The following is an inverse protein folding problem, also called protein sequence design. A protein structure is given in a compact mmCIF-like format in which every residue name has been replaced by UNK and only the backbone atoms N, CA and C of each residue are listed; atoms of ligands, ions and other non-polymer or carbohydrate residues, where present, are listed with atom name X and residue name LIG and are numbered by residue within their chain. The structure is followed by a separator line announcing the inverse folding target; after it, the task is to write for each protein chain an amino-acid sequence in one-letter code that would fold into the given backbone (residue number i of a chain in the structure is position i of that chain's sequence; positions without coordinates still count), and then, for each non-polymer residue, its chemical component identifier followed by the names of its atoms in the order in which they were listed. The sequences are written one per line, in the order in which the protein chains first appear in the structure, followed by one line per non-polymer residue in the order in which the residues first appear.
data_IF_776361214912
#
_entry.id   IF_776361214912
#
_cell.length_a   1.000
_cell.length_b   1.000
_cell.length_c   1.000
_cell.angle_alpha   90.00
_cell.angle_beta   90.00
_cell.angle_gamma   90.00
#
_symmetry.space_group_name_H-M   'P 1'
#
loop_
_entity.id
_entity.type
_entity.pdbx_description
1 polymer ?
#
# COMPACT_ATOMS: atom_id res chain seq x y z
N UNK A 1 -6.72 -24.87 1.95
CA UNK A 1 -6.44 -23.20 2.86
C UNK A 1 -7.58 -22.52 1.77
N UNK A 2 -7.80 -21.69 1.05
CA UNK A 2 -8.87 -20.13 0.38
C UNK A 2 -8.37 -20.60 -0.99
N UNK A 3 -6.63 -20.68 -0.65
CA UNK A 3 -5.97 -20.42 -2.16
C UNK A 3 -4.92 -22.27 -2.62
N UNK A 4 -5.41 -23.04 -2.01
CA UNK A 4 -5.20 -24.45 -2.69
C UNK A 4 -5.03 -24.39 -3.97
N UNK A 5 -4.40 -24.55 -5.08
CA UNK A 5 -4.48 -25.04 -6.38
C UNK A 5 -3.47 -25.93 -6.33
N UNK A 6 -3.21 -26.69 -8.38
CA UNK A 6 -1.74 -27.72 -8.47
C UNK A 6 -1.31 -26.60 -8.86
N UNK A 7 -1.16 -25.18 -9.39
CA UNK A 7 -0.12 -24.68 -9.66
C UNK A 7 0.70 -23.92 -8.68
N UNK A 8 0.04 -23.86 -6.62
CA UNK A 8 0.44 -23.24 -5.99
C UNK A 8 1.25 -24.75 -5.65
N UNK A 9 0.92 -25.73 -5.48
CA UNK A 9 1.55 -27.15 -5.20
C UNK A 9 3.24 -27.39 -5.60
N UNK A 10 2.64 -27.22 -7.50
CA UNK A 10 4.01 -27.22 -8.02
C UNK A 10 4.94 -26.48 -7.84
N UNK A 11 4.37 -24.99 -7.80
CA UNK A 11 5.78 -23.80 -7.45
C UNK A 11 6.33 -24.34 -6.02
N UNK A 12 5.72 -24.50 -5.18
CA UNK A 12 6.09 -24.92 -3.41
C UNK A 12 7.23 -26.43 -3.51
N UNK A 13 6.80 -27.48 -4.54
CA UNK A 13 7.85 -28.25 -4.99
C UNK A 13 9.26 -27.75 -5.88
N UNK A 14 8.36 -26.43 -6.60
CA UNK A 14 10.25 -26.19 -7.36
C UNK A 14 11.22 -25.33 -6.56
N UNK A 15 10.58 -24.87 -5.34
CA UNK A 15 11.31 -23.82 -4.61
C UNK A 15 11.51 -24.42 -3.53
N UNK A 16 11.03 -25.91 -3.10
CA UNK A 16 11.61 -26.77 -1.69
C UNK A 16 11.09 -26.08 -0.45
N UNK A 17 9.95 -25.34 -0.71
CA UNK A 17 8.89 -24.11 -0.12
C UNK A 17 8.02 -25.10 0.90
N UNK A 18 7.84 -24.70 2.43
CA UNK A 18 6.71 -25.59 3.23
C UNK A 18 6.13 -24.70 3.59
N UNK A 19 4.46 -24.62 3.09
CA UNK A 19 3.39 -24.08 4.44
C UNK A 19 3.27 -24.03 5.29
N UNK A 20 3.23 -23.18 5.88
CA UNK A 20 2.73 -23.18 7.58
C UNK A 20 1.70 -22.40 7.82
N UNK A 21 0.44 -23.08 8.06
CA UNK A 21 -0.65 -22.47 8.58
C UNK A 21 -0.41 -22.04 9.82
N UNK A 22 -1.10 -20.75 10.11
CA UNK A 22 -1.48 -20.26 11.51
C UNK A 22 -2.69 -20.89 12.04
N UNK A 23 -2.45 -20.78 13.05
CA UNK A 23 -3.83 -21.59 14.13
C UNK A 23 -4.59 -20.74 13.81
N UNK A 24 -6.53 -21.36 13.65
CA UNK A 24 -7.51 -20.20 13.58
C UNK A 24 -7.43 -19.66 14.52
N UNK A 25 -8.22 -18.71 14.31
CA UNK A 25 -7.82 -16.85 14.88
C UNK A 25 -6.77 -16.54 14.96
N UNK A 26 -5.81 -16.80 14.54
CA UNK A 26 -4.27 -15.70 14.44
C UNK A 26 -4.88 -14.60 14.46
N UNK A 27 -3.90 -13.47 15.50
CA UNK A 27 -4.15 -12.29 15.24
C UNK A 27 -3.38 -11.66 14.52
N UNK A 28 -3.26 -10.73 13.99
CA UNK A 28 -2.70 -9.62 13.02
C UNK A 28 -1.37 -9.46 13.65
N UNK A 29 -1.63 -9.45 14.85
CA UNK A 29 0.19 -9.31 16.11
C UNK A 29 1.15 -10.25 15.96
N UNK A 30 0.33 -11.68 15.63
CA UNK A 30 1.42 -12.94 15.17
C UNK A 30 1.70 -13.27 13.39
N UNK A 31 1.28 -12.19 12.60
CA UNK A 31 1.54 -12.19 11.03
C UNK A 31 2.47 -10.95 11.17
N UNK A 32 3.72 -11.71 10.64
CA UNK A 32 4.80 -10.11 10.11
C UNK A 32 4.95 -9.78 9.34
N UNK A 33 3.89 -9.78 8.54
CA UNK A 33 3.76 -8.47 7.93
C UNK A 33 2.33 -7.53 8.20
N UNK A 34 1.48 -7.68 8.87
CA UNK A 34 0.51 -7.07 9.64
C UNK A 34 1.21 -6.60 10.91
N UNK A 35 2.13 -7.01 11.64
CA UNK A 35 2.36 -6.72 12.69
C UNK A 35 4.15 -5.70 12.65
N UNK A 36 4.47 -5.65 11.94
CA UNK A 36 5.73 -4.66 11.36
C UNK A 36 5.16 -4.12 10.17
N UNK A 37 5.11 -3.71 9.01
CA UNK A 37 5.49 -3.07 7.76
C UNK A 37 3.87 -2.63 7.71
N UNK A 38 2.82 -3.24 7.49
CA UNK A 38 1.27 -3.03 7.51
C UNK A 38 1.12 -2.05 8.58
N UNK A 39 1.06 -2.51 10.02
CA UNK A 39 1.07 -1.60 11.23
C UNK A 39 1.60 -0.29 10.81
N UNK A 40 2.75 -0.05 10.63
CA UNK A 40 3.45 1.35 10.24
C UNK A 40 2.79 2.08 9.40
N UNK A 41 1.73 1.47 8.15
CA UNK A 41 1.55 2.12 7.22
C UNK A 41 0.03 2.26 7.40
N UNK A 42 -0.39 1.53 8.58
CA UNK A 42 -1.70 1.94 9.12
C UNK A 42 -1.56 3.36 10.05
N UNK A 43 -0.71 3.54 10.81
CA UNK A 43 -0.13 4.71 11.56
C UNK A 43 -0.28 5.68 10.98
N UNK A 44 1.03 5.72 9.69
CA UNK A 44 1.10 6.79 9.14
C UNK A 44 0.19 7.14 8.31
N UNK A 45 -0.96 6.50 7.85
CA UNK A 45 -2.31 6.98 6.88
C UNK A 45 -3.01 7.16 7.93
N UNK A 46 -3.31 7.24 9.22
CA UNK A 46 -4.13 7.72 10.32
C UNK A 46 -3.65 8.69 10.80
N UNK A 47 -2.37 9.00 10.56
CA UNK A 47 -1.93 10.15 11.00
C UNK A 47 -2.36 11.45 9.41
N UNK A 48 -2.08 10.97 8.87
CA UNK A 48 -1.94 12.15 7.70
C UNK A 48 -3.10 12.62 7.17
N UNK A 49 -4.04 11.54 7.43
CA UNK A 49 -5.28 11.34 7.16
C UNK A 49 -6.14 12.46 8.43
N UNK A 50 -5.90 12.57 9.67
CA UNK A 50 -6.21 12.39 10.57
C UNK A 50 -5.83 14.54 10.40
N UNK A 51 -4.57 14.84 9.87
CA UNK A 51 -4.60 16.12 9.72
C UNK A 51 -5.22 16.45 8.29
N UNK A 52 -5.80 15.55 7.27
CA UNK A 52 -6.66 16.28 6.13
C UNK A 52 -7.83 16.40 6.77
N UNK A 53 -8.75 15.67 8.04
CA UNK A 53 -9.70 15.79 8.54
C UNK A 53 -10.04 17.61 9.37
N UNK A 54 -8.79 17.91 9.62
CA UNK A 54 -8.59 18.82 10.57
C UNK A 54 -8.89 19.85 8.96
N UNK A 55 -8.06 20.03 8.11
CA UNK A 55 -7.87 20.95 7.15
C UNK A 55 -9.29 21.13 6.69
N UNK A 56 -10.07 20.11 6.62
CA UNK A 56 -11.31 20.15 6.18
C UNK A 56 -12.31 20.70 6.68
N UNK A 57 -12.05 20.41 7.95
CA UNK A 57 -12.76 21.10 9.10
C UNK A 57 -12.36 22.29 8.88
N UNK A 58 -11.28 22.74 9.19
CA UNK A 58 -11.13 24.57 9.09
C UNK A 58 -11.28 25.37 8.07
N UNK A 59 -11.51 24.21 6.66
CA UNK A 59 -11.86 25.26 5.83
C UNK A 59 -13.44 25.03 5.52
N UNK A 60 -14.23 24.53 6.42
CA UNK A 60 -15.43 24.41 6.53
C UNK A 60 -15.96 23.49 5.04
N UNK A 61 -15.15 22.56 4.77
CA UNK A 61 -15.68 21.52 3.45
C UNK A 61 -16.67 20.42 4.07
N UNK A 62 -17.79 20.86 4.26
CA UNK A 62 -18.57 19.67 4.34
C UNK A 62 -19.19 19.11 3.08
N UNK A 63 -20.07 18.05 3.19
CA UNK A 63 -20.64 17.50 2.10
C UNK A 63 -21.96 17.91 2.32
N UNK A 64 -22.16 18.50 0.72
CA UNK A 64 -23.38 19.13 0.56
C UNK A 64 -24.62 18.11 0.40
N UNK A 65 -24.61 17.07 0.55
CA UNK A 65 -25.59 16.06 0.18
C UNK A 65 -26.88 16.44 1.41
N UNK A 66 -28.01 16.60 0.88
CA UNK A 66 -28.93 16.71 1.63
C UNK A 66 -29.62 15.39 2.00
N UNK A 67 -29.93 15.21 3.28
CA UNK A 67 -30.75 13.38 3.73
C UNK A 67 -32.03 13.59 3.13
N UNK A 68 -32.04 12.30 2.92
CA UNK A 68 -33.28 11.81 1.97
C UNK A 68 -34.60 12.54 3.34
N UNK A 69 -34.21 12.62 4.70
CA UNK A 69 -35.23 13.43 5.32
C UNK A 69 -35.35 15.01 5.44
N UNK A 70 -34.57 15.92 4.55
CA UNK A 70 -34.18 17.50 4.54
C UNK A 70 -32.92 17.46 5.45
N UNK A 71 -32.50 16.53 6.02
CA UNK A 71 -30.85 17.17 7.27
C UNK A 71 -29.76 17.32 6.01
N UNK A 72 -28.75 17.97 6.85
CA UNK A 72 -27.73 18.65 6.02
C UNK A 72 -26.85 17.10 6.83
N UNK A 73 -25.83 16.29 5.97
CA UNK A 73 -25.23 15.80 6.37
C UNK A 73 -23.72 16.07 7.12
N UNK A 74 -23.76 15.68 8.34
CA UNK A 74 -22.40 16.54 9.14
C UNK A 74 -21.47 15.26 8.44
N UNK A 75 -20.88 14.69 7.73
CA UNK A 75 -19.65 14.23 6.95
C UNK A 75 -18.93 15.28 6.22
N UNK A 76 -17.52 15.34 6.59
CA UNK A 76 -16.64 15.88 5.49
C UNK A 76 -16.86 15.46 4.18
N UNK A 77 -16.85 16.50 3.16
CA UNK A 77 -16.51 16.05 1.52
C UNK A 77 -15.25 14.90 1.70
N UNK A 78 -15.47 14.25 0.56
CA UNK A 78 -15.01 13.20 -0.05
C UNK A 78 -13.58 14.27 -0.79
N UNK A 79 -11.95 14.07 -0.75
CA UNK A 79 -11.01 14.43 -1.43
C UNK A 79 -11.09 13.52 -2.94
N UNK A 80 -11.79 12.28 -3.29
CA UNK A 80 -11.72 11.84 -4.17
C UNK A 80 -10.50 10.67 -4.24
N UNK A 81 -10.50 10.12 -5.48
CA UNK A 81 -9.66 8.57 -5.86
C UNK A 81 -7.96 8.68 -5.65
N UNK A 82 -7.82 10.24 -6.57
CA UNK A 82 -6.49 10.78 -6.58
C UNK A 82 -5.51 11.24 -5.08
N UNK A 83 -6.27 11.89 -4.35
CA UNK A 83 -5.94 12.21 -3.04
C UNK A 83 -5.56 10.82 -2.46
N UNK A 84 -6.51 9.58 -2.38
CA UNK A 84 -6.55 8.41 -1.13
C UNK A 84 -5.58 7.83 -2.09
N UNK A 85 -5.08 7.56 -3.09
CA UNK A 85 -4.18 6.76 -3.92
C UNK A 85 -2.76 7.85 -4.00
N UNK A 86 -2.50 8.73 -3.57
CA UNK A 86 -1.43 10.15 -3.36
C UNK A 86 -0.96 9.88 -1.69
N UNK A 87 -1.99 10.03 -1.13
CA UNK A 87 -1.93 9.22 0.46
C UNK A 87 -1.56 7.81 0.84
N UNK A 88 -2.01 6.89 0.01
CA UNK A 88 -1.30 5.71 -0.05
C UNK A 88 0.06 5.59 -0.36
N UNK A 89 0.53 6.37 -1.65
CA UNK A 89 1.86 6.32 -2.05
C UNK A 89 2.87 7.04 -0.60
N UNK A 90 2.94 7.64 -0.07
CA UNK A 90 3.42 9.05 0.42
C UNK A 90 3.32 8.16 1.84
N UNK A 91 2.34 7.41 2.18
CA UNK A 91 2.84 6.56 3.44
C UNK A 91 3.76 5.10 3.59
N UNK A 92 3.53 4.65 1.97
CA UNK A 92 4.77 3.88 1.89
C UNK A 92 6.23 4.25 1.54
N UNK A 93 6.13 5.51 1.19
CA UNK A 93 7.74 6.39 1.08
C UNK A 93 8.08 6.62 2.55
N UNK A 94 6.81 6.95 3.18
CA UNK A 94 7.31 7.34 4.74
C UNK A 94 7.75 6.61 5.67
N UNK A 95 7.13 5.12 5.30
CA UNK A 95 7.36 3.71 5.94
C UNK A 95 8.87 3.53 5.34
N UNK A 96 8.86 3.29 4.15
CA UNK A 96 10.42 2.64 3.60
C UNK A 96 11.47 4.06 4.06
N UNK A 97 11.34 4.68 4.29
CA UNK A 97 12.40 5.97 4.95
C UNK A 97 12.47 5.88 6.61
N UNK A 98 11.63 5.07 7.27
CA UNK A 98 11.48 4.85 8.64
C UNK A 98 12.96 3.93 8.81
N UNK A 99 13.71 4.07 10.26
CA UNK A 99 14.59 3.65 10.48
C UNK A 99 14.45 2.72 12.05
N UNK A 100 14.71 1.60 12.69
CA UNK A 100 15.26 1.10 13.54
C UNK A 100 16.19 1.62 14.54
N UNK A 101 16.34 1.31 15.55
CA UNK A 101 17.83 1.65 16.26
C UNK A 101 18.61 1.11 15.96
N UNK A 102 19.18 0.28 14.84
CA UNK A 102 20.13 -0.50 14.61
C UNK A 102 20.53 -0.09 12.93
N UNK A 103 19.70 1.20 12.54
CA UNK A 103 19.86 1.84 11.25
C UNK A 103 18.83 1.04 10.08
N UNK A 104 18.08 -0.38 10.66
CA UNK A 104 17.38 -1.08 9.29
C UNK A 104 16.23 -0.64 9.12
N UNK A 105 15.63 -0.46 8.09
CA UNK A 105 14.61 0.15 7.09
C UNK A 105 13.63 -0.69 7.90
N UNK A 106 12.30 -0.32 8.15
CA UNK A 106 11.27 -1.12 8.50
C UNK A 106 10.77 -2.39 7.78
N UNK A 107 10.78 -1.40 6.05
CA UNK A 107 10.44 -2.60 5.28
C UNK A 107 11.39 -3.69 5.23
N UNK A 108 12.54 -3.34 5.33
CA UNK A 108 13.88 -4.46 5.03
C UNK A 108 13.58 -5.65 6.03
N UNK A 109 13.27 -5.03 7.56
CA UNK A 109 12.95 -5.45 8.36
C UNK A 109 11.84 -6.66 8.64
N UNK A 110 10.52 -5.90 8.25
CA UNK A 110 9.80 -6.76 7.76
C UNK A 110 9.86 -8.34 6.61
N UNK A 111 10.70 -7.90 5.61
CA UNK A 111 11.07 -8.89 4.72
C UNK A 111 11.75 -10.46 5.21
N UNK A 112 12.41 -9.70 5.49
CA UNK A 112 13.35 -10.75 6.58
C UNK A 112 12.31 -11.28 7.39
N UNK A 113 11.74 -10.78 8.31
CA UNK A 113 10.65 -12.01 9.45
C UNK A 113 9.47 -12.20 8.40
N UNK A 114 9.05 -11.92 7.19
CA UNK A 114 8.71 -12.69 6.31
C UNK A 114 8.81 -13.68 5.42
N UNK A 115 10.02 -13.99 5.51
CA UNK A 115 10.75 -14.77 4.17
C UNK A 115 11.09 -14.03 3.15
N UNK A 116 10.52 -13.00 2.66
CA UNK A 116 10.64 -12.17 1.67
C UNK A 116 11.97 -11.57 1.06
N UNK A 117 13.43 -11.76 1.88
CA UNK A 117 14.22 -11.61 1.36
C UNK A 117 14.72 -12.12 0.54
N UNK A 118 14.50 -11.62 -0.37
CA UNK A 118 15.28 -12.43 -1.23
C UNK A 118 16.86 -12.39 -1.91
N UNK A 119 17.20 -11.15 -1.31
CA UNK A 119 18.57 -10.94 -1.56
C UNK A 119 19.19 -10.19 -0.31
N UNK A 120 20.37 -9.84 0.59
CA UNK A 120 21.07 -9.08 1.47
C UNK A 120 21.04 -8.05 1.40
N UNK A 121 20.46 -7.21 0.71
CA UNK A 121 20.54 -6.11 0.10
C UNK A 121 19.49 -5.41 0.42
N UNK A 122 18.18 -6.04 0.26
CA UNK A 122 16.89 -5.82 0.77
C UNK A 122 15.91 -4.81 -0.18
N UNK A 123 16.65 -4.42 -1.44
CA UNK A 123 16.26 -3.60 -2.75
C UNK A 123 14.98 -4.44 -3.27
N UNK A 124 14.23 -3.80 -3.28
CA UNK A 124 13.15 -4.36 -4.40
C UNK A 124 13.26 -3.97 -6.25
N UNK A 125 13.69 -5.39 -6.78
CA UNK A 125 13.38 -5.52 -7.89
C UNK A 125 12.05 -5.68 -8.87
N UNK A 126 11.88 -5.31 -10.05
CA UNK A 126 10.85 -5.37 -10.80
C UNK A 126 10.55 -6.96 -11.41
N UNK A 127 11.45 -7.51 -11.49
CA UNK A 127 11.78 -9.04 -11.44
C UNK A 127 10.68 -10.18 -10.42
N UNK A 128 10.44 -9.42 -9.65
CA UNK A 128 10.26 -10.22 -8.22
C UNK A 128 8.47 -9.64 -8.26
N UNK A 129 8.14 -8.77 -8.86
CA UNK A 129 6.80 -8.85 -9.45
C UNK A 129 5.98 -10.16 -10.23
N UNK A 130 4.69 -9.68 -10.14
CA UNK A 130 4.06 -10.98 -10.94
C UNK A 130 3.87 -10.56 -12.00
N UNK A 131 3.82 -11.04 -13.36
CA UNK A 131 3.74 -10.77 -14.94
C UNK A 131 3.07 -9.52 -15.52
N UNK A 132 1.59 -9.62 -14.66
CA UNK A 132 1.00 -8.41 -14.78
C UNK A 132 1.32 -7.20 -14.35
N UNK A 133 1.50 -7.43 -12.97
CA UNK A 133 2.76 -5.94 -12.53
C UNK A 133 3.16 -5.69 -13.62
N UNK A 134 4.67 -6.40 -13.64
CA UNK A 134 5.63 -5.96 -14.64
C UNK A 134 5.34 -5.38 -16.04
N UNK A 135 4.05 -5.93 -16.73
CA UNK A 135 3.73 -5.43 -17.94
C UNK A 135 3.05 -4.01 -17.79
N UNK A 136 2.33 -3.71 -16.62
CA UNK A 136 1.79 -2.52 -16.12
C UNK A 136 3.00 -1.54 -15.82
N UNK A 137 4.45 -1.72 -15.07
CA UNK A 137 5.45 -1.24 -15.34
C UNK A 137 5.90 -0.80 -16.49
N UNK A 138 6.14 -1.60 -17.49
CA UNK A 138 6.69 -1.88 -18.48
C UNK A 138 6.17 -0.95 -19.79
N UNK A 139 4.62 -0.50 -19.53
CA UNK A 139 3.63 0.21 -19.99
C UNK A 139 3.58 1.67 -19.72
N UNK A 140 4.06 1.91 -18.44
CA UNK A 140 4.38 3.09 -17.77
C UNK A 140 5.38 3.19 -17.24
N UNK A 141 6.56 3.36 -18.15
CA UNK A 141 7.61 3.11 -17.10
C UNK A 141 8.70 4.45 -16.92
N UNK A 142 7.61 5.72 -17.38
CA UNK A 142 8.28 7.11 -17.56
C UNK A 142 7.63 7.37 -16.09
N UNK A 143 6.26 7.33 -15.84
CA UNK A 143 5.29 7.42 -14.61
C UNK A 143 5.85 6.38 -13.69
N UNK A 144 6.64 5.11 -13.33
CA UNK A 144 6.90 4.24 -12.63
C UNK A 144 8.30 5.28 -12.26
N UNK A 145 9.21 5.55 -13.11
CA UNK A 145 10.62 6.22 -12.60
C UNK A 145 10.58 7.83 -12.27
N UNK A 146 9.19 8.35 -12.01
CA UNK A 146 9.03 9.16 -11.32
C UNK A 146 7.97 10.59 -12.25
N UNK A 147 7.76 10.53 -13.32
CA UNK A 147 7.15 10.96 -14.09
C UNK A 147 6.14 11.66 -13.80
N UNK A 148 5.13 12.54 -13.54
CA UNK A 148 3.97 13.09 -13.20
C UNK A 148 2.82 12.28 -14.03
N UNK A 149 2.13 11.82 -13.57
CA UNK A 149 0.74 11.62 -14.45
C UNK A 149 0.48 12.59 -14.34
N UNK A 150 -0.55 13.38 -15.99
CA UNK A 150 -1.46 14.15 -16.24
C UNK A 150 -2.55 14.44 -15.50
N UNK A 151 -3.36 15.33 -15.17
CA UNK A 151 -4.57 15.11 -14.39
C UNK A 151 -5.34 14.58 -15.52
N UNK A 152 -6.38 13.43 -15.43
CA UNK A 152 -7.44 12.68 -16.15
C UNK A 152 -8.51 14.67 -16.93
N UNK A 153 -8.39 14.33 -18.11
CA UNK A 153 -8.86 15.02 -18.91
C UNK A 153 -7.86 16.33 -19.55
N UNK A 154 -6.86 16.38 -19.41
CA UNK A 154 -5.62 17.07 -20.18
C UNK A 154 -5.02 15.50 -20.71
N UNK A 155 -5.35 15.77 -22.60
CA UNK A 155 -4.73 14.53 -23.33
C UNK A 155 -2.96 15.23 -23.38
N UNK A 156 -1.80 14.23 -22.89
CA UNK A 156 -0.67 14.50 -22.98
C UNK A 156 -0.17 15.31 -24.30
N UNK A 157 -0.25 16.53 -24.46
CA UNK A 157 0.26 17.16 -25.51
C UNK A 157 1.40 16.23 -26.36
N UNK A 158 1.65 15.68 -26.87
CA UNK A 158 2.88 15.71 -27.73
C UNK A 158 3.92 14.35 -27.47
N UNK A 159 3.89 13.24 -28.25
CA UNK A 159 5.00 12.56 -28.73
C UNK A 159 6.02 13.34 -29.25
#
# INVERSE_FOLDING_TARGET
GHNASQELDRALAETNTAIHFFPPCATDLVQPADSFVISKIKDEWTRRWDIKKLELIQSNEWSNNVRADGGWSGKLKNPGKTYFLQLAADCVRAVNSMRDNAGLTYARKAMIRCGLSLDVTGFWHVKQLTPELQAIIAKYKNHYEGELVPPPGIAAAGM
#
